data_IF_499870628445
#
_entry.id   IF_499870628445
#
_cell.length_a   1.000
_cell.length_b   1.000
_cell.length_c   1.000
_cell.angle_alpha   90.00
_cell.angle_beta   90.00
_cell.angle_gamma   90.00
#
_symmetry.space_group_name_H-M   'P 1'
#
loop_
_entity.id
_entity.type
_entity.pdbx_description
1 polymer ?
#
# COMPACT_ATOMS: atom_id res chain seq x y z
N UNK A 1 8.03 -45.28 38.44
CA UNK A 1 7.11 -44.32 37.39
C UNK A 1 5.88 -43.81 37.87
N UNK A 2 6.68 -42.34 38.25
CA UNK A 2 5.13 -41.19 37.93
C UNK A 2 5.87 -39.81 37.67
N UNK A 3 5.30 -39.65 35.95
CA UNK A 3 5.41 -38.40 35.43
C UNK A 3 4.89 -37.23 36.39
N UNK A 4 4.64 -35.75 36.67
CA UNK A 4 4.17 -35.20 37.74
C UNK A 4 3.16 -34.54 36.60
N UNK A 5 1.79 -34.68 36.39
CA UNK A 5 0.82 -33.91 35.98
C UNK A 5 1.18 -32.09 36.06
N UNK A 6 1.57 -31.64 35.15
CA UNK A 6 1.87 -30.48 34.75
C UNK A 6 0.13 -29.40 34.98
N UNK A 7 0.38 -28.68 35.62
CA UNK A 7 -1.16 -27.95 35.83
C UNK A 7 -1.46 -27.18 34.72
N UNK A 8 -2.93 -27.14 34.40
CA UNK A 8 -3.12 -26.04 33.45
C UNK A 8 -2.55 -25.08 33.65
N UNK A 9 -1.87 -24.53 32.00
CA UNK A 9 -1.55 -22.80 31.73
C UNK A 9 -2.76 -22.33 32.04
N UNK A 10 -3.12 -21.55 33.10
CA UNK A 10 -3.76 -20.82 33.30
C UNK A 10 -3.11 -19.26 31.90
N UNK A 11 -4.03 -19.04 31.17
CA UNK A 11 -4.05 -18.46 30.12
C UNK A 11 -4.12 -17.09 30.54
N UNK A 12 -2.51 -16.48 30.88
CA UNK A 12 -1.96 -14.87 30.91
C UNK A 12 -1.25 -14.63 29.13
N UNK A 13 -2.53 -14.16 28.84
CA UNK A 13 -2.63 -13.14 27.83
C UNK A 13 -1.42 -12.40 27.99
N UNK A 14 0.04 -12.25 27.89
CA UNK A 14 1.05 -11.35 28.09
C UNK A 14 0.81 -9.93 27.53
N UNK A 15 1.32 -9.10 28.45
CA UNK A 15 1.05 -7.12 28.21
C UNK A 15 1.15 -6.93 26.82
N UNK A 16 1.89 -7.64 25.97
CA UNK A 16 2.42 -7.49 24.83
C UNK A 16 1.12 -7.66 23.97
N UNK A 17 -0.19 -8.21 24.21
CA UNK A 17 -0.74 -7.97 23.28
C UNK A 17 -2.17 -6.82 22.94
N UNK A 18 -1.94 -6.12 24.06
CA UNK A 18 -2.59 -5.10 24.45
C UNK A 18 -1.88 -3.80 23.95
N UNK A 19 -2.81 -2.42 23.53
CA UNK A 19 -2.53 -1.67 23.67
C UNK A 19 -3.19 -0.28 23.62
N UNK A 20 -3.23 0.80 23.75
CA UNK A 20 -4.40 2.25 23.62
C UNK A 20 -4.67 2.39 22.29
N UNK A 21 -3.54 2.46 21.71
CA UNK A 21 -3.57 3.12 19.89
C UNK A 21 -2.86 2.39 19.06
N UNK A 22 -2.92 1.30 18.15
CA UNK A 22 -2.89 0.32 16.99
C UNK A 22 -2.51 1.26 15.90
N UNK A 23 -1.37 1.39 15.32
CA UNK A 23 -1.14 2.13 14.19
C UNK A 23 -1.02 1.27 12.81
N UNK A 24 -1.69 1.19 12.07
CA UNK A 24 -1.12 -0.36 10.80
C UNK A 24 -0.53 0.33 9.86
N UNK A 25 0.88 0.58 9.70
CA UNK A 25 1.68 0.78 8.82
C UNK A 25 2.82 1.90 9.47
N UNK A 26 4.04 1.16 8.88
CA UNK A 26 4.91 2.44 9.44
C UNK A 26 5.64 2.90 8.42
N UNK A 27 4.84 3.64 7.32
CA UNK A 27 5.11 4.26 6.44
C UNK A 27 5.03 6.07 6.51
N UNK A 28 5.69 7.23 6.39
CA UNK A 28 5.44 8.32 6.90
C UNK A 28 4.45 8.89 7.60
N UNK A 29 2.82 8.46 7.45
CA UNK A 29 1.64 8.64 8.00
C UNK A 29 1.50 7.97 9.74
N UNK A 30 2.00 6.99 9.51
CA UNK A 30 2.11 6.22 10.62
C UNK A 30 3.33 6.64 11.73
N UNK A 31 4.27 6.69 11.30
CA UNK A 31 5.40 7.49 12.09
C UNK A 31 5.10 8.74 12.80
N UNK A 32 4.64 9.84 11.79
CA UNK A 32 3.87 10.96 12.34
C UNK A 32 2.90 10.63 13.59
N UNK A 33 2.02 9.67 13.03
CA UNK A 33 0.78 9.51 14.00
C UNK A 33 1.27 8.79 15.23
N UNK A 34 2.14 8.11 15.40
CA UNK A 34 3.27 7.76 16.49
C UNK A 34 3.07 8.51 17.34
N UNK A 35 4.31 9.27 16.71
CA UNK A 35 5.01 10.56 17.32
C UNK A 35 4.37 11.50 17.93
N UNK A 36 2.71 11.80 17.27
CA UNK A 36 1.54 13.04 17.64
C UNK A 36 0.90 12.34 19.03
N UNK A 37 0.89 10.83 18.87
CA UNK A 37 -0.05 10.65 20.23
C UNK A 37 1.52 10.01 21.45
N UNK A 38 2.41 10.13 21.07
CA UNK A 38 3.50 9.44 22.01
C UNK A 38 3.45 10.40 23.40
N UNK A 39 2.99 12.04 23.71
CA UNK A 39 3.15 12.82 24.92
C UNK A 39 1.86 12.21 25.37
N UNK A 40 1.24 11.43 25.35
CA UNK A 40 -0.05 11.58 25.87
C UNK A 40 -0.10 10.46 26.79
N UNK A 41 0.84 9.73 26.94
CA UNK A 41 1.28 8.67 27.77
C UNK A 41 0.97 6.99 27.59
N UNK A 42 0.23 7.41 26.48
CA UNK A 42 -0.56 5.83 25.75
C UNK A 42 0.36 4.82 25.07
N UNK A 43 -0.30 3.52 25.92
CA UNK A 43 0.81 2.55 25.11
C UNK A 43 0.34 2.74 23.83
N UNK A 44 1.42 2.81 22.72
CA UNK A 44 1.61 2.68 21.36
C UNK A 44 2.12 1.36 20.47
N UNK A 45 1.25 0.87 19.77
CA UNK A 45 1.83 -0.08 19.15
C UNK A 45 1.59 -0.03 17.94
N UNK A 46 2.83 -0.01 16.59
CA UNK A 46 3.14 0.23 15.17
C UNK A 46 3.33 -1.31 14.55
N UNK A 47 2.58 -1.90 13.84
CA UNK A 47 2.81 -3.17 12.84
C UNK A 47 3.01 -2.73 11.74
N UNK A 48 4.13 -3.04 11.00
CA UNK A 48 4.08 -2.64 9.82
C UNK A 48 5.10 -3.97 9.05
N UNK A 49 4.84 -4.59 7.75
CA UNK A 49 5.26 -6.01 6.92
C UNK A 49 6.47 -5.90 6.49
N UNK A 50 6.90 -4.57 6.07
CA UNK A 50 8.38 -4.42 5.87
C UNK A 50 9.58 -5.03 7.44
N UNK A 51 10.98 -5.41 7.38
CA UNK A 51 11.28 -5.16 8.07
C UNK A 51 12.27 -4.05 8.80
N UNK A 52 11.73 -2.94 8.17
CA UNK A 52 12.00 -1.32 8.37
C UNK A 52 11.36 -0.26 8.78
N UNK A 53 11.09 0.34 9.45
CA UNK A 53 9.96 1.79 9.42
C UNK A 53 10.57 2.42 8.06
N UNK A 54 9.44 2.94 7.65
CA UNK A 54 9.83 4.03 6.25
C UNK A 54 8.62 3.81 5.04
N UNK A 55 8.04 2.88 5.22
CA UNK A 55 7.51 2.19 4.25
C UNK A 55 8.00 2.64 2.94
N UNK A 56 7.42 2.62 1.86
CA UNK A 56 7.88 3.10 0.46
C UNK A 56 8.95 4.00 0.14
N UNK A 57 8.17 5.23 0.48
CA UNK A 57 9.01 6.54 0.40
C UNK A 57 10.36 6.42 1.05
N UNK A 58 10.52 5.94 2.51
CA UNK A 58 11.95 5.98 3.35
C UNK A 58 12.08 4.55 2.99
N UNK A 59 11.90 3.92 2.39
CA UNK A 59 12.13 2.41 2.75
C UNK A 59 14.01 2.54 2.36
N UNK A 60 14.36 1.88 3.89
CA UNK A 60 15.66 1.08 3.64
C UNK A 60 15.94 0.09 2.88
N UNK A 61 17.64 -0.16 3.12
CA UNK A 61 18.12 -1.29 2.28
C UNK A 61 19.89 -1.05 2.08
N UNK A 62 20.32 -1.92 1.89
CA UNK A 62 21.65 -1.65 2.05
C UNK A 62 22.70 -0.77 1.50
N UNK A 63 22.05 -0.38 0.64
CA UNK A 63 22.72 1.27 -0.05
C UNK A 63 22.15 2.34 -0.12
N UNK A 64 21.07 2.11 0.84
CA UNK A 64 20.74 3.85 1.02
C UNK A 64 20.94 4.35 1.92
N UNK A 65 21.07 5.89 1.62
CA UNK A 65 20.91 7.09 2.30
C UNK A 65 19.62 7.41 2.69
N UNK A 66 19.42 7.02 3.97
CA UNK A 66 18.29 7.60 3.90
C UNK A 66 18.03 9.21 4.32
N UNK A 67 16.88 9.88 3.93
CA UNK A 67 16.82 11.50 3.42
C UNK A 67 16.86 12.05 5.21
N UNK A 68 17.22 12.88 5.59
CA UNK A 68 17.30 13.86 6.91
C UNK A 68 15.79 13.74 7.92
N UNK A 69 14.98 13.62 6.89
CA UNK A 69 13.25 14.09 7.71
C UNK A 69 13.31 12.44 8.13
N UNK A 70 13.71 11.47 7.54
CA UNK A 70 13.44 10.29 7.81
C UNK A 70 14.09 9.61 9.32
N UNK A 71 15.49 9.81 9.18
CA UNK A 71 16.19 9.58 10.12
C UNK A 71 16.33 10.46 11.64
N UNK A 72 15.49 11.84 11.25
CA UNK A 72 15.02 12.63 12.14
C UNK A 72 13.45 11.65 13.16
N UNK A 73 12.74 11.20 12.36
CA UNK A 73 11.40 10.55 12.78
C UNK A 73 11.59 9.23 13.61
N UNK A 74 12.19 8.22 12.67
CA UNK A 74 13.11 6.98 13.78
C UNK A 74 14.14 7.75 15.14
N UNK A 75 15.09 8.70 14.57
CA UNK A 75 15.31 8.95 15.82
C UNK A 75 14.40 9.33 17.05
N UNK A 76 13.48 9.99 16.54
CA UNK A 76 12.49 10.72 17.76
C UNK A 76 11.64 9.84 18.63
N UNK A 77 11.24 8.50 17.30
CA UNK A 77 10.38 7.45 18.22
C UNK A 77 11.08 6.64 18.82
N UNK A 78 12.79 6.55 18.65
CA UNK A 78 12.99 5.95 19.43
C UNK A 78 13.81 6.23 20.55
N UNK A 79 13.11 7.89 20.85
CA UNK A 79 12.92 7.98 22.16
C UNK A 79 11.78 8.16 23.08
N UNK A 80 10.45 7.55 22.41
CA UNK A 80 10.03 7.34 23.50
C UNK A 80 9.73 5.83 23.69
N UNK A 81 9.51 5.47 25.06
CA UNK A 81 9.92 3.91 25.99
C UNK A 81 7.87 3.79 25.59
N UNK A 82 7.01 4.32 25.54
CA UNK A 82 5.76 3.85 25.17
C UNK A 82 5.63 3.87 23.71
N UNK A 83 6.13 3.72 22.84
CA UNK A 83 6.01 3.15 21.68
C UNK A 83 6.44 2.06 21.37
N UNK A 84 5.89 0.99 20.82
CA UNK A 84 6.24 -0.11 20.29
C UNK A 84 6.41 -0.53 19.45
N UNK A 85 7.86 -0.74 18.26
CA UNK A 85 7.67 -0.93 16.84
C UNK A 85 7.71 -2.76 16.64
N UNK A 86 6.54 -3.36 15.91
CA UNK A 86 6.84 -4.57 15.29
C UNK A 86 6.68 -4.64 13.59
N UNK A 87 8.18 -4.60 13.73
CA UNK A 87 8.28 -4.60 12.05
C UNK A 87 8.59 -5.94 11.76
N UNK A 88 7.93 -6.36 10.60
CA UNK A 88 8.01 -7.82 9.77
C UNK A 88 6.70 -8.44 10.04
N UNK A 89 6.04 -8.36 10.64
CA UNK A 89 4.64 -8.24 11.51
C UNK A 89 3.89 -7.97 10.54
N UNK A 90 2.47 -8.80 10.00
CA UNK A 90 1.31 -8.06 9.18
C UNK A 90 0.15 -8.55 9.82
N UNK A 91 -1.02 -7.86 9.81
CA UNK A 91 -2.70 -8.01 9.97
C UNK A 91 -3.07 -8.93 9.22
N UNK A 92 -3.20 -10.28 9.63
CA UNK A 92 -4.21 -10.92 8.48
C UNK A 92 -5.27 -11.39 8.40
N UNK A 93 -5.84 -10.82 9.19
CA UNK A 93 -7.58 -11.19 9.45
C UNK A 93 -8.21 -9.65 10.52
N UNK A 94 -9.33 -10.19 10.96
CA UNK A 94 -10.19 -9.86 11.63
C UNK A 94 -9.82 -10.68 13.28
N UNK A 95 -9.34 -10.79 14.38
CA UNK A 95 -9.19 -11.23 15.36
C UNK A 95 -10.35 -11.27 16.48
N UNK A 96 -10.67 -12.15 17.76
CA UNK A 96 -11.89 -12.18 18.20
C UNK A 96 -12.04 -11.46 19.40
N UNK A 97 -13.61 -10.36 19.31
CA UNK A 97 -13.30 -9.75 20.31
C UNK A 97 -13.15 -9.65 21.73
N UNK A 98 -12.57 -9.21 23.03
CA UNK A 98 -12.57 -9.57 24.10
C UNK A 98 -14.25 -8.96 24.62
N UNK A 99 -14.68 -9.22 26.10
CA UNK A 99 -16.13 -8.78 26.53
C UNK A 99 -15.84 -7.07 26.64
N UNK A 100 -16.61 -6.22 26.09
CA UNK A 100 -16.02 -4.65 26.44
C UNK A 100 -15.06 -3.76 25.34
N UNK A 101 -14.69 -4.77 24.97
CA UNK A 101 -13.73 -4.00 23.43
C UNK A 101 -14.82 -3.35 22.69
N UNK A 102 -14.54 -1.94 22.15
CA UNK A 102 -15.41 -1.47 21.70
C UNK A 102 -14.90 -1.14 20.09
N UNK A 103 -13.24 -1.70 19.89
CA UNK A 103 -12.55 -1.35 18.92
C UNK A 103 -12.25 -2.93 18.41
N UNK A 104 -12.51 -3.77 17.36
CA UNK A 104 -12.25 -4.95 16.82
C UNK A 104 -10.92 -5.19 16.89
N UNK A 105 -10.59 -6.41 17.50
CA UNK A 105 -8.92 -7.39 17.67
C UNK A 105 -8.68 -7.24 15.97
N UNK A 106 -7.69 -6.98 16.21
CA UNK A 106 -7.11 -7.71 14.54
C UNK A 106 -5.96 -9.00 14.83
N UNK A 107 -5.90 -10.26 13.78
CA UNK A 107 -5.02 -11.32 13.87
C UNK A 107 -3.66 -10.66 13.59
N UNK A 108 -2.73 -10.93 14.13
CA UNK A 108 -1.47 -10.41 13.67
C UNK A 108 -0.10 -11.44 13.01
N UNK A 109 0.57 -11.58 12.67
CA UNK A 109 1.34 -12.87 12.18
C UNK A 109 2.85 -12.16 11.88
N UNK A 110 4.19 -12.70 12.64
CA UNK A 110 5.33 -12.20 12.11
C UNK A 110 6.04 -13.80 11.35
N UNK A 111 7.22 -13.81 11.37
CA UNK A 111 8.27 -14.79 11.14
C UNK A 111 7.77 -15.92 12.04
N UNK A 112 7.58 -16.25 12.85
CA UNK A 112 7.81 -17.04 14.39
C UNK A 112 6.63 -17.26 14.97
N UNK A 113 5.45 -16.24 14.84
CA UNK A 113 4.25 -16.65 15.48
C UNK A 113 3.07 -16.22 15.25
N UNK A 114 1.80 -16.44 15.64
CA UNK A 114 0.27 -15.27 15.34
C UNK A 114 -0.39 -15.25 16.53
N UNK A 115 -0.96 -13.62 17.00
CA UNK A 115 -1.31 -13.41 17.91
C UNK A 115 -2.81 -12.32 18.09
N UNK A 116 -3.62 -12.12 18.40
CA UNK A 116 -4.26 -11.20 18.86
C UNK A 116 -3.73 -9.87 19.46
N UNK A 117 -4.25 -8.93 18.48
CA UNK A 117 -3.57 -8.04 18.94
C UNK A 117 -5.15 -6.88 19.42
N UNK A 118 -5.19 -6.67 20.71
CA UNK A 118 -6.27 -5.97 21.13
C UNK A 118 -5.90 -4.32 21.26
N UNK A 119 -6.82 -3.39 20.97
CA UNK A 119 -6.74 -2.16 21.11
C UNK A 119 -7.96 -1.40 21.85
N UNK A 120 -7.60 -0.28 22.31
CA UNK A 120 -8.79 1.14 22.46
C UNK A 120 -9.22 1.67 21.45
N UNK A 121 -7.88 1.87 20.10
CA UNK A 121 -8.13 2.71 18.91
C UNK A 121 -7.49 2.00 18.10
N UNK A 122 -7.75 2.20 16.46
CA UNK A 122 -7.62 1.46 15.52
C UNK A 122 -6.67 2.99 14.75
N UNK A 123 -5.28 3.25 14.02
CA UNK A 123 -4.99 3.93 13.04
C UNK A 123 -4.80 3.60 12.02
N UNK A 124 -5.49 3.60 10.80
CA UNK A 124 -4.88 3.12 9.28
C UNK A 124 -4.13 3.64 8.48
N UNK A 125 -2.92 3.51 8.44
CA UNK A 125 -1.62 4.06 7.67
C UNK A 125 -1.27 3.04 6.78
N UNK A 126 -2.12 2.43 5.86
CA UNK A 126 -1.77 1.13 5.57
C UNK A 126 -1.23 1.43 3.75
N UNK A 127 -1.17 2.71 3.21
CA UNK A 127 -0.62 2.98 2.18
C UNK A 127 -1.28 3.01 0.95
N UNK A 128 -0.66 2.60 -0.44
CA UNK A 128 -1.21 2.13 -1.37
C UNK A 128 0.02 1.55 -2.26
N UNK A 129 -0.64 0.76 -2.80
CA UNK A 129 -0.09 0.08 -4.34
C UNK A 129 0.43 0.50 -5.31
N UNK A 130 0.98 0.66 -6.24
CA UNK A 130 0.94 0.70 -8.15
C UNK A 130 -0.39 -0.17 -8.29
N UNK A 131 -0.92 1.05 -9.29
CA UNK A 131 -1.71 0.50 -10.40
C UNK A 131 -0.81 0.14 -11.65
N UNK A 132 -1.03 -1.40 -11.79
CA UNK A 132 -0.26 -2.13 -13.01
C UNK A 132 -1.54 -2.37 -13.88
N UNK A 133 -1.38 -2.04 -15.45
CA UNK A 133 -1.93 -2.06 -16.36
C UNK A 133 -1.42 -3.23 -17.04
N UNK A 134 -2.65 -4.79 -17.76
CA UNK A 134 -2.01 -5.46 -18.53
C UNK A 134 -2.09 -4.75 -20.54
N UNK A 135 -0.74 -5.19 -20.97
CA UNK A 135 -0.28 -4.84 -22.33
C UNK A 135 0.56 -6.23 -22.31
N UNK A 136 0.84 -6.09 -23.99
CA UNK A 136 1.80 -7.27 -24.46
C UNK A 136 2.88 -7.01 -24.15
N UNK A 137 2.89 -8.21 -23.32
CA UNK A 137 4.43 -8.42 -22.55
C UNK A 137 4.97 -8.01 -21.00
N UNK A 138 3.99 -7.39 -20.89
CA UNK A 138 4.02 -6.79 -18.91
C UNK A 138 4.30 -7.43 -17.95
N UNK A 139 4.23 -9.38 -17.98
CA UNK A 139 4.57 -9.94 -17.50
C UNK A 139 6.10 -10.93 -17.87
N UNK A 140 6.54 -10.07 -18.90
CA UNK A 140 7.84 -10.46 -18.89
C UNK A 140 9.03 -10.55 -18.00
N UNK A 141 9.87 -11.10 -17.28
CA UNK A 141 11.32 -10.97 -16.50
C UNK A 141 12.11 -9.50 -17.14
N UNK A 142 11.70 -8.44 -15.87
CA UNK A 142 12.10 -7.33 -16.34
C UNK A 142 11.23 -6.41 -16.59
N UNK A 143 10.16 -6.58 -16.72
CA UNK A 143 9.06 -5.45 -16.32
C UNK A 143 8.50 -5.26 -14.99
N UNK A 144 8.31 -4.16 -14.48
CA UNK A 144 8.21 -4.20 -12.71
C UNK A 144 7.28 -2.19 -13.01
N UNK A 145 6.42 -2.03 -11.83
CA UNK A 145 6.02 -1.24 -12.04
C UNK A 145 6.89 -0.30 -11.60
N UNK A 146 7.49 1.27 -11.68
CA UNK A 146 7.90 2.47 -11.59
C UNK A 146 8.25 2.43 -9.69
N UNK A 147 7.52 2.33 -9.51
CA UNK A 147 7.98 2.11 -7.35
C UNK A 147 8.25 1.15 -6.87
N UNK A 148 8.02 -0.03 -7.72
CA UNK A 148 8.94 -1.27 -7.70
C UNK A 148 9.92 -1.63 -8.02
N UNK A 149 10.67 -0.59 -9.25
CA UNK A 149 11.71 -0.96 -9.72
C UNK A 149 13.17 0.15 -8.76
N UNK A 150 12.39 1.25 -8.23
CA UNK A 150 12.70 1.86 -7.03
C UNK A 150 13.22 0.72 -5.57
N UNK A 151 12.01 -0.03 -5.29
CA UNK A 151 12.37 -0.62 -3.86
C UNK A 151 13.11 -1.56 -4.33
N UNK A 152 13.35 -2.44 -5.30
CA UNK A 152 14.27 -3.21 -5.83
C UNK A 152 15.60 -2.89 -6.11
N UNK A 153 15.89 -1.77 -6.35
CA UNK A 153 17.04 -1.35 -6.71
C UNK A 153 17.19 -1.18 -5.15
N UNK A 154 16.43 -0.11 -3.74
CA UNK A 154 16.73 0.06 -2.97
C UNK A 154 16.84 -1.41 -2.07
N UNK A 155 16.46 -2.30 -2.13
CA UNK A 155 16.50 -3.63 -1.78
C UNK A 155 17.63 -4.53 -2.41
N UNK A 156 18.39 -3.97 -2.98
CA UNK A 156 19.70 -4.71 -3.80
C UNK A 156 19.95 -5.14 -5.15
N UNK A 157 18.61 -5.03 -5.71
CA UNK A 157 18.77 -5.38 -6.83
C UNK A 157 19.98 -4.54 -8.31
N UNK A 158 21.14 -5.05 -8.39
CA UNK A 158 22.08 -4.54 -8.84
C UNK A 158 21.55 -4.28 -10.39
N UNK A 159 21.40 -2.88 -10.76
CA UNK A 159 21.59 -2.40 -12.13
C UNK A 159 22.07 -1.42 -13.22
N UNK A 160 23.62 -1.60 -12.38
CA UNK A 160 24.57 -1.11 -13.23
C UNK A 160 25.37 -1.53 -14.86
N UNK A 161 24.90 -0.47 -15.48
CA UNK A 161 25.29 -0.79 -16.99
C UNK A 161 23.75 -1.23 -17.43
N UNK A 162 22.86 -1.74 -17.22
CA UNK A 162 21.50 -2.07 -17.68
C UNK A 162 20.70 -0.78 -18.28
N UNK A 163 20.56 -0.86 -19.46
CA UNK A 163 19.54 0.12 -20.26
C UNK A 163 17.77 0.15 -19.36
N UNK A 164 17.29 1.02 -19.22
CA UNK A 164 16.24 1.40 -18.43
C UNK A 164 15.04 1.96 -19.15
N UNK A 165 13.66 1.68 -19.70
CA UNK A 165 12.84 2.44 -20.07
C UNK A 165 11.64 2.66 -18.94
N UNK A 166 11.31 3.54 -18.61
CA UNK A 166 9.95 4.05 -17.58
C UNK A 166 9.18 4.63 -18.71
N UNK A 167 7.88 4.27 -18.32
CA UNK A 167 6.66 4.34 -19.15
C UNK A 167 5.86 5.03 -18.40
N UNK A 168 4.66 5.76 -18.69
CA UNK A 168 3.54 5.82 -18.03
C UNK A 168 3.13 7.67 -17.46
N UNK A 169 2.47 7.52 -16.34
CA UNK A 169 2.53 8.81 -15.74
C UNK A 169 2.35 9.65 -14.41
N UNK A 170 3.31 10.81 -14.88
CA UNK A 170 3.26 11.74 -13.09
C UNK A 170 4.68 11.18 -12.49
N UNK A 171 5.12 12.52 -11.40
CA UNK A 171 5.92 12.35 -10.98
C UNK A 171 6.93 10.78 -10.64
N UNK A 172 6.32 10.17 -10.41
CA UNK A 172 6.76 8.78 -9.98
C UNK A 172 7.86 8.59 -10.75
N UNK A 173 7.79 8.43 -12.26
CA UNK A 173 8.70 8.09 -13.68
C UNK A 173 10.18 8.78 -13.28
N UNK A 174 9.99 10.09 -12.88
CA UNK A 174 11.64 10.69 -12.60
C UNK A 174 12.18 10.42 -11.82
N UNK A 175 11.29 9.87 -9.85
CA UNK A 175 11.69 9.34 -9.19
C UNK A 175 12.90 8.05 -9.58
N UNK A 176 11.80 7.57 -10.51
CA UNK A 176 12.30 6.08 -10.45
C UNK A 176 13.57 6.16 -11.63
N UNK A 177 13.69 7.51 -12.56
CA UNK A 177 14.74 7.45 -13.31
C UNK A 177 16.11 7.84 -12.27
N UNK A 178 15.55 8.60 -11.47
CA UNK A 178 16.69 9.34 -10.77
C UNK A 178 17.54 8.45 -9.88
N UNK A 179 16.41 7.59 -8.83
CA UNK A 179 17.13 6.19 -8.33
C UNK A 179 18.00 4.88 -9.35
N UNK A 180 17.24 4.69 -10.16
CA UNK A 180 18.12 4.01 -11.46
C UNK A 180 19.28 4.60 -11.89
N UNK A 181 19.55 5.73 -12.19
CA UNK A 181 20.59 6.57 -12.82
C UNK A 181 21.81 6.60 -11.35
N UNK A 182 21.10 6.73 -10.29
CA UNK A 182 21.89 6.90 -9.04
C UNK A 182 22.61 5.61 -8.69
N UNK A 183 21.93 4.63 -9.23
CA UNK A 183 22.50 2.74 -9.40
C UNK A 183 23.09 2.26 -10.15
N UNK A 184 23.58 3.27 -11.42
CA UNK A 184 24.28 3.56 -12.26
C UNK A 184 23.93 3.05 -13.97
N UNK A 185 22.35 2.37 -14.04
CA UNK A 185 21.52 2.28 -14.90
C UNK A 185 22.00 3.59 -15.42
N UNK A 186 21.62 2.63 -17.06
CA UNK A 186 21.47 4.25 -18.45
C UNK A 186 19.79 4.43 -18.79
N UNK A 187 19.14 4.90 -18.12
CA UNK A 187 17.56 5.17 -18.26
C UNK A 187 17.39 6.09 -19.85
N UNK A 188 17.38 5.22 -20.81
CA UNK A 188 17.43 5.54 -22.31
C UNK A 188 16.26 6.50 -22.36
N UNK A 189 15.13 6.33 -22.26
CA UNK A 189 13.66 6.67 -22.23
C UNK A 189 13.16 7.24 -21.03
N UNK A 190 12.28 8.13 -20.92
CA UNK A 190 11.16 8.09 -20.27
C UNK A 190 9.74 9.00 -20.41
N UNK A 191 9.25 8.09 -20.50
CA UNK A 191 7.79 7.95 -21.42
C UNK A 191 6.46 8.69 -20.68
N UNK A 192 6.29 9.83 -20.91
CA UNK A 192 5.40 10.48 -19.90
C UNK A 192 3.95 10.42 -20.85
N UNK A 193 3.19 10.26 -20.41
CA UNK A 193 1.94 10.05 -21.03
C UNK A 193 1.26 11.55 -21.54
N UNK A 194 1.64 12.59 -20.63
CA UNK A 194 0.90 13.63 -20.33
C UNK A 194 1.58 14.24 -21.37
N UNK A 195 0.57 15.38 -21.97
CA UNK A 195 1.33 16.29 -23.06
C UNK A 195 1.62 17.23 -22.37
N UNK A 196 2.69 17.88 -23.40
CA UNK A 196 4.03 19.05 -22.70
C UNK A 196 3.19 19.96 -22.07
N UNK A 197 2.05 20.16 -22.61
CA UNK A 197 0.98 21.33 -22.14
C UNK A 197 0.69 21.14 -20.88
N UNK A 198 0.46 19.52 -20.43
CA UNK A 198 -0.36 19.75 -19.30
C UNK A 198 1.23 19.58 -18.08
N UNK A 199 2.20 19.03 -18.82
CA UNK A 199 3.50 19.18 -17.71
C UNK A 199 3.93 20.45 -17.31
N UNK A 200 3.77 21.47 -18.56
CA UNK A 200 4.50 23.18 -17.95
C UNK A 200 3.45 23.66 -17.41
N UNK A 201 2.23 23.23 -17.55
CA UNK A 201 0.41 23.87 -16.78
C UNK A 201 0.68 23.25 -15.26
N UNK A 202 1.41 21.91 -14.73
CA UNK A 202 1.67 21.84 -13.54
C UNK A 202 2.85 22.57 -13.28
N UNK A 203 4.11 22.68 -13.74
CA UNK A 203 5.10 23.22 -13.50
C UNK A 203 4.79 24.82 -13.59
N UNK A 204 4.12 25.30 -13.61
CA UNK A 204 3.71 26.58 -13.65
C UNK A 204 2.97 27.00 -12.25
N UNK A 205 2.49 25.90 -11.80
CA UNK A 205 2.13 25.98 -10.25
C UNK A 205 2.99 25.10 -8.99
N UNK A 206 4.45 24.58 -9.48
CA UNK A 206 5.17 24.70 -8.67
C UNK A 206 5.70 25.75 -7.86
N UNK A 207 5.40 26.78 -7.91
CA UNK A 207 6.34 28.18 -7.30
C UNK A 207 5.41 28.12 -5.89
N UNK A 208 3.96 27.17 -5.96
CA UNK A 208 3.35 27.39 -4.82
C UNK A 208 3.94 26.43 -3.52
N UNK A 209 4.22 25.81 -4.32
CA UNK A 209 5.04 24.19 -3.45
C UNK A 209 6.87 24.77 -3.45
N UNK A 210 7.26 25.79 -2.93
CA UNK A 210 9.12 25.93 -2.98
C UNK A 210 9.82 24.62 -2.92
N UNK A 211 9.79 23.83 -1.96
CA UNK A 211 10.43 22.56 -1.57
C UNK A 211 10.05 21.58 -3.02
N UNK A 212 8.86 21.10 -3.40
CA UNK A 212 8.54 20.28 -4.89
C UNK A 212 9.33 21.22 -5.91
N UNK A 213 9.01 22.62 -6.24
CA UNK A 213 10.09 23.19 -7.02
C UNK A 213 11.41 22.82 -7.45
N UNK A 214 12.32 22.66 -6.10
CA UNK A 214 13.51 22.58 -6.11
C UNK A 214 13.24 21.12 -6.41
N UNK A 215 12.53 20.47 -5.92
CA UNK A 215 12.99 18.88 -6.10
C UNK A 215 12.69 18.50 -7.63
N UNK A 216 11.90 19.10 -7.81
CA UNK A 216 11.49 18.75 -9.38
C UNK A 216 12.54 19.45 -10.44
N UNK A 217 13.30 20.52 -10.17
CA UNK A 217 14.36 20.72 -11.26
C UNK A 217 15.69 19.68 -10.82
N UNK A 218 15.76 19.05 -9.67
CA UNK A 218 16.85 17.77 -9.80
C UNK A 218 16.04 16.54 -10.05
N UNK A 219 14.99 16.75 -10.89
CA UNK A 219 14.55 15.61 -11.74
C UNK A 219 14.31 15.27 -13.03
N UNK A 220 14.66 16.19 -13.18
CA UNK A 220 14.70 16.49 -14.58
C UNK A 220 15.61 16.24 -15.59
N UNK A 221 14.83 15.13 -17.34
CA UNK A 221 16.06 14.00 -17.06
C UNK A 221 15.57 14.37 -18.77
N UNK A 222 16.81 14.37 -19.57
CA UNK A 222 16.98 14.45 -20.64
C UNK A 222 16.68 13.69 -21.89
N UNK A 223 16.37 12.22 -21.42
CA UNK A 223 15.59 11.60 -22.06
C UNK A 223 13.65 11.68 -21.64
N UNK A 224 12.96 12.67 -20.85
CA UNK A 224 11.65 12.86 -20.77
C UNK A 224 11.35 12.99 -22.36
N UNK A 225 9.90 12.36 -22.34
CA UNK A 225 9.27 12.42 -23.82
C UNK A 225 7.76 12.11 -23.38
N UNK A 226 7.27 13.47 -23.69
CA UNK A 226 5.74 13.66 -23.40
C UNK A 226 4.86 12.96 -24.36
N UNK A 227 3.42 13.12 -24.00
CA UNK A 227 2.66 12.26 -25.14
C UNK A 227 3.16 10.68 -25.60
N UNK A 228 3.99 10.17 -24.36
CA UNK A 228 4.39 8.94 -24.62
C UNK A 228 3.98 7.91 -23.80
N UNK A 229 3.42 7.00 -24.51
CA UNK A 229 2.99 5.61 -23.54
C UNK A 229 4.03 4.11 -24.07
N UNK A 230 3.62 3.33 -23.26
CA UNK A 230 3.84 1.79 -23.69
C UNK A 230 2.70 1.59 -24.82
N UNK A 231 3.48 0.45 -25.70
CA UNK A 231 2.39 -0.08 -26.28
C UNK A 231 3.13 -1.92 -25.93
N UNK A 232 3.99 -2.23 -26.31
CA UNK A 232 4.33 -3.67 -25.87
C UNK A 232 5.82 -3.45 -25.14
N UNK A 233 6.12 -4.60 -24.84
CA UNK A 233 7.64 -5.39 -24.40
C UNK A 233 7.51 -6.26 -25.09
N UNK A 234 8.92 -6.84 -25.47
CA UNK A 234 9.08 -7.82 -26.43
C UNK A 234 10.66 -8.81 -25.38
N UNK A 235 10.52 -9.52 -26.03
CA UNK A 235 11.56 -10.79 -25.41
C UNK A 235 11.20 -11.96 -25.35
N UNK A 236 11.80 -13.14 -25.78
CA UNK A 236 11.79 -14.42 -25.36
C UNK A 236 12.24 -15.02 -24.00
N UNK A 237 12.88 -14.70 -23.07
CA UNK A 237 12.79 -15.05 -21.75
C UNK A 237 12.53 -13.97 -20.84
N UNK A 238 13.63 -12.72 -21.40
CA UNK A 238 13.44 -11.47 -20.24
C UNK A 238 13.27 -10.20 -21.11
N UNK A 239 13.06 -9.10 -20.82
CA UNK A 239 13.19 -7.97 -21.81
C UNK A 239 14.53 -7.46 -23.07
N UNK A 240 14.15 -7.49 -23.87
CA UNK A 240 14.89 -6.76 -25.39
C UNK A 240 14.85 -5.68 -25.71
N UNK A 241 13.63 -5.44 -26.15
CA UNK A 241 13.30 -4.58 -26.69
C UNK A 241 11.62 -3.92 -26.00
N UNK A 242 11.32 -2.48 -26.36
CA UNK A 242 10.02 -1.97 -25.97
C UNK A 242 9.67 -1.07 -26.88
N UNK A 243 8.36 -1.50 -27.63
CA UNK A 243 8.01 -0.67 -28.17
C UNK A 243 6.81 0.73 -27.69
N UNK A 244 7.10 2.00 -27.91
CA UNK A 244 6.40 2.82 -27.41
C UNK A 244 5.62 3.56 -28.55
N UNK A 245 4.39 4.46 -27.93
CA UNK A 245 3.82 5.53 -28.78
C UNK A 245 4.46 6.47 -28.61
N UNK A 246 4.26 7.50 -29.49
CA UNK A 246 5.35 9.22 -29.31
C UNK A 246 4.13 9.89 -30.30
N UNK A 247 3.32 10.63 -29.35
CA UNK A 247 2.37 11.50 -29.97
C UNK A 247 0.99 11.07 -30.92
N UNK A 248 0.23 10.79 -31.59
CA UNK A 248 -0.75 10.43 -31.64
C UNK A 248 -0.56 9.39 -32.33
N UNK A 249 -0.01 9.14 -33.86
CA UNK A 249 0.62 8.18 -34.54
C UNK A 249 2.40 7.53 -34.32
N UNK A 250 3.19 8.51 -34.07
CA UNK A 250 4.23 7.50 -34.20
C UNK A 250 4.78 6.40 -33.31
N UNK A 251 5.20 6.01 -33.51
CA UNK A 251 5.70 4.41 -33.12
C UNK A 251 7.46 4.65 -33.02
N UNK A 252 8.15 4.14 -31.70
CA UNK A 252 9.34 3.86 -31.39
C UNK A 252 9.96 2.99 -30.46
N UNK A 253 10.82 2.02 -31.49
CA UNK A 253 11.36 0.33 -30.95
C UNK A 253 12.49 0.63 -30.55
N UNK A 254 12.94 0.24 -29.52
CA UNK A 254 13.97 0.92 -28.31
C UNK A 254 14.71 -0.78 -27.71
N UNK A 255 15.76 -1.35 -27.72
CA UNK A 255 16.28 -2.11 -27.06
C UNK A 255 16.73 -1.65 -25.50
N UNK A 256 16.00 -2.28 -24.76
CA UNK A 256 16.43 -2.38 -23.50
C UNK A 256 16.18 -3.67 -22.50
N UNK A 257 17.22 -3.46 -21.41
CA UNK A 257 17.15 -5.06 -20.30
C UNK A 257 16.00 -4.62 -19.56
N UNK A 258 15.60 -3.89 -19.35
CA UNK A 258 14.34 -3.74 -18.27
C UNK A 258 13.39 -2.14 -18.72
N UNK A 259 11.99 -2.66 -18.18
CA UNK A 259 11.28 -1.59 -18.43
C UNK A 259 10.24 -1.40 -17.37
N UNK A 260 10.40 -0.15 -16.26
CA UNK A 260 9.51 0.14 -15.24
C UNK A 260 7.89 1.14 -15.95
N UNK A 261 7.00 0.43 -15.59
CA UNK A 261 5.42 0.80 -15.80
C UNK A 261 4.86 1.99 -14.48
N UNK A 262 4.35 2.82 -14.46
CA UNK A 262 3.93 4.01 -13.67
C UNK A 262 2.36 4.41 -14.09
N UNK A 263 1.40 3.62 -13.58
CA UNK A 263 0.30 3.92 -14.14
C UNK A 263 -0.68 4.55 -13.43
N UNK A 264 -0.31 4.89 -11.41
CA UNK A 264 -1.15 5.82 -10.66
C UNK A 264 -0.61 4.54 -9.71
N UNK A 265 -1.64 5.08 -8.47
CA UNK A 265 -1.77 4.11 -7.20
C UNK A 265 -3.16 3.34 -7.21
N UNK A 266 -3.27 2.74 -6.27
CA UNK A 266 -4.63 2.22 -5.50
C UNK A 266 -4.73 2.19 -4.30
N UNK A 267 -5.27 2.56 -3.31
CA UNK A 267 -5.12 2.93 -2.26
C UNK A 267 -5.24 1.09 -1.18
N UNK A 268 -4.77 1.06 -0.14
CA UNK A 268 -4.84 -0.51 0.36
C UNK A 268 -6.21 0.22 1.54
N UNK A 269 -7.05 -0.49 1.09
CA UNK A 269 -8.31 -0.20 1.66
C UNK A 269 -8.37 -1.70 2.66
N UNK A 270 -8.79 -2.50 2.07
CA UNK A 270 -9.08 -3.99 2.44
C UNK A 270 -9.34 -4.02 3.88
N UNK A 271 -8.60 -3.74 4.47
CA UNK A 271 -8.63 -3.51 6.23
C UNK A 271 -9.47 -3.44 6.29
N UNK A 272 -9.41 -1.28 6.14
CA UNK A 272 -10.61 -0.50 6.81
C UNK A 272 -11.75 -1.62 6.04
N UNK A 273 -12.30 -1.78 4.78
CA UNK A 273 -13.37 -2.48 4.00
C UNK A 273 -13.83 -3.69 4.98
N UNK A 274 -12.68 -4.60 5.52
CA UNK A 274 -12.87 -5.75 6.49
C UNK A 274 -13.65 -5.16 7.95
N UNK A 275 -12.67 -3.83 8.19
CA UNK A 275 -13.23 -3.04 9.23
C UNK A 275 -15.19 -2.80 9.38
N UNK A 276 -15.01 -2.67 8.46
CA UNK A 276 -16.86 -1.91 8.07
C UNK A 276 -16.47 -0.21 7.26
N UNK A 277 -15.25 0.05 7.19
CA UNK A 277 -15.22 1.86 6.86
C UNK A 277 -15.26 1.87 5.36
N UNK A 278 -16.30 3.16 5.44
CA UNK A 278 -16.34 3.35 4.08
C UNK A 278 -15.56 4.17 3.50
N UNK A 279 -16.32 3.19 1.80
CA UNK A 279 -15.07 4.25 0.97
C UNK A 279 -15.92 5.87 0.45
N UNK A 280 -14.29 6.50 -0.06
CA UNK A 280 -14.78 8.07 -0.33
C UNK A 280 -13.87 8.49 -0.53
N UNK A 281 -12.50 8.43 -0.05
CA UNK A 281 -11.57 9.41 -0.05
C UNK A 281 -11.14 10.57 -0.84
N UNK A 282 -10.83 11.43 -0.78
CA UNK A 282 -10.53 12.21 -1.97
C UNK A 282 -9.52 11.62 -2.74
N UNK A 283 -8.81 12.19 -3.88
CA UNK A 283 -8.11 11.99 -4.87
C UNK A 283 -7.72 10.67 -4.80
N UNK A 284 -8.43 9.95 -4.67
CA UNK A 284 -8.29 8.44 -5.25
C UNK A 284 -9.84 8.00 -6.32
N UNK A 285 -10.02 8.87 -6.79
CA UNK A 285 -11.75 8.37 -7.59
C UNK A 285 -12.32 8.14 -6.58
N UNK A 286 -12.79 7.96 -5.35
CA UNK A 286 -13.47 7.55 -4.15
C UNK A 286 -13.27 6.00 -3.88
N UNK A 287 -12.11 5.78 -4.21
CA UNK A 287 -11.35 4.38 -3.66
C UNK A 287 -11.17 3.89 -2.39
N UNK A 288 -10.45 5.19 -1.95
CA UNK A 288 -9.37 5.42 -0.46
C UNK A 288 -10.51 5.63 0.88
N UNK A 289 -10.50 5.42 1.69
CA UNK A 289 -10.97 5.41 3.36
C UNK A 289 -11.38 6.73 3.19
N UNK A 290 -12.93 6.93 3.26
CA UNK A 290 -13.46 7.91 4.01
C UNK A 290 -12.97 8.28 5.24
N UNK A 291 -12.99 9.39 5.57
CA UNK A 291 -12.45 9.87 6.50
C UNK A 291 -13.27 11.49 7.40
N UNK A 292 -13.77 12.30 8.04
CA UNK A 292 -13.79 13.43 8.63
C UNK A 292 -12.93 14.17 8.87
N UNK A 293 -13.22 15.37 9.08
CA UNK A 293 -11.87 16.37 9.29
C UNK A 293 -11.13 16.57 10.19
N UNK A 294 -11.24 15.29 11.08
CA UNK A 294 -10.72 15.21 12.08
C UNK A 294 -9.81 13.18 12.11
N UNK A 295 -9.70 12.97 10.65
CA UNK A 295 -9.66 11.85 10.52
C UNK A 295 -10.47 10.73 10.66
N UNK A 296 -11.27 10.72 11.52
CA UNK A 296 -12.26 9.55 11.59
C UNK A 296 -12.78 8.65 10.70
N UNK A 297 -13.22 7.26 10.77
CA UNK A 297 -13.87 6.79 9.78
C UNK A 297 -14.82 6.42 10.16
N UNK A 298 -16.16 6.37 8.81
CA UNK A 298 -17.20 5.38 9.19
C UNK A 298 -17.38 4.86 10.80
N UNK A 299 -16.30 3.76 11.30
CA UNK A 299 -16.30 3.18 12.20
C UNK A 299 -15.94 3.73 13.38
N UNK A 300 -16.66 3.43 14.53
CA UNK A 300 -15.97 4.17 15.50
C UNK A 300 -14.63 3.83 16.50
N UNK A 301 -13.79 4.65 16.52
CA UNK A 301 -12.96 4.22 17.05
C UNK A 301 -11.47 3.97 16.28
N UNK A 302 -11.75 3.81 14.79
CA UNK A 302 -10.78 3.98 13.68
C UNK A 302 -10.97 5.05 13.37
N UNK A 303 -9.67 5.19 12.47
CA UNK A 303 -9.21 6.68 11.97
C UNK A 303 -7.98 6.01 10.61
N UNK A 304 -7.84 6.91 9.54
CA UNK A 304 -7.31 6.62 8.91
C UNK A 304 -6.39 7.74 8.37
N UNK A 305 -5.21 7.89 7.51
CA UNK A 305 -4.61 8.69 7.19
C UNK A 305 -3.18 7.95 6.25
N UNK A 306 -3.06 9.14 5.50
CA UNK A 306 -2.05 8.97 4.24
C UNK A 306 -2.80 8.24 2.75
N UNK A 307 -1.87 7.73 2.37
CA UNK A 307 -1.97 7.11 0.97
C UNK A 307 -3.57 6.52 1.03
N UNK A 308 -3.78 5.68 2.40
CA UNK A 308 -5.19 4.69 2.11
C UNK A 308 -6.12 5.80 2.69
N UNK A 309 -5.93 7.10 2.44
CA UNK A 309 -7.07 7.93 2.39
C UNK A 309 -7.41 8.74 0.85
N UNK A 310 -6.19 7.99 -0.15
CA UNK A 310 -6.16 8.80 -1.36
C UNK A 310 -4.81 9.57 -1.65
N UNK A 311 -4.46 9.92 -2.67
CA UNK A 311 -2.59 9.94 -3.10
C UNK A 311 -2.82 11.59 -2.88
N UNK A 312 -1.60 12.21 -2.41
CA UNK A 312 -1.02 13.09 -1.87
C UNK A 312 0.04 13.65 -1.97
N UNK A 313 1.56 12.47 -1.90
CA UNK A 313 2.40 12.43 -1.34
C UNK A 313 2.71 12.30 0.17
N UNK A 314 4.25 12.44 0.16
CA UNK A 314 4.52 12.07 2.26
C UNK A 314 3.99 13.18 2.66
N UNK A 315 4.05 14.42 2.22
CA UNK A 315 3.49 15.76 3.45
C UNK A 315 2.67 16.18 3.24
N UNK A 316 1.45 15.34 2.06
CA UNK A 316 -0.12 15.30 3.42
C UNK A 316 -0.09 14.15 4.25
N UNK A 317 0.66 13.07 3.69
CA UNK A 317 0.56 11.67 4.81
C UNK A 317 1.12 12.23 6.07
N UNK A 318 2.29 12.70 6.27
CA UNK A 318 2.84 13.28 7.63
C UNK A 318 1.74 13.76 8.33
N UNK A 319 1.57 14.95 7.90
CA UNK A 319 0.49 16.01 8.25
C UNK A 319 -0.93 14.95 8.88
N UNK A 320 -1.26 14.33 7.74
CA UNK A 320 -2.81 13.52 8.21
C UNK A 320 -2.82 12.60 9.18
N UNK A 321 -1.06 11.66 9.28
CA UNK A 321 -0.86 11.08 10.15
C UNK A 321 -0.69 11.82 11.68
N UNK A 322 -0.08 12.65 11.57
CA UNK A 322 0.17 13.57 12.70
C UNK A 322 -1.58 14.12 13.71
N UNK A 323 -2.32 14.39 12.42
CA UNK A 323 -3.61 14.60 13.13
C UNK A 323 -4.75 13.36 13.50
N UNK A 324 -4.27 12.36 13.05
CA UNK A 324 -5.16 11.04 13.51
C UNK A 324 -4.27 10.10 14.89
N UNK A 325 -3.17 10.46 15.05
CA UNK A 325 -2.59 10.06 15.59
C UNK A 325 -2.61 11.16 17.01
N UNK A 326 -2.84 12.68 16.85
CA UNK A 326 -3.23 13.38 18.35
C UNK A 326 -4.97 13.58 18.68
N UNK A 327 -5.73 13.14 17.48
CA UNK A 327 -7.34 12.71 17.90
C UNK A 327 -7.46 11.56 18.25
N UNK A 328 -6.82 10.51 18.07
CA UNK A 328 -6.44 9.25 18.66
C UNK A 328 -6.13 9.34 19.66
N UNK A 329 -5.14 10.23 20.46
CA UNK A 329 -4.81 10.15 22.08
C UNK A 329 -6.05 11.31 22.32
N UNK A 330 -6.94 12.06 21.86
CA UNK A 330 -7.41 12.47 22.81
C UNK A 330 -6.91 14.27 22.46
N UNK A 331 -6.14 14.69 22.37
CA UNK A 331 -5.55 15.68 21.67
C UNK A 331 -6.65 16.39 20.34
N UNK A 332 -7.70 16.77 20.28
CA UNK A 332 -8.31 16.78 18.95
C UNK A 332 -8.40 18.33 18.66
N UNK A 333 -7.24 19.83 19.92
CA UNK A 333 -7.23 20.91 19.40
C UNK A 333 -5.48 20.94 18.79
N UNK A 334 -4.71 20.18 19.19
CA UNK A 334 -3.76 19.83 18.30
C UNK A 334 -4.08 19.38 16.80
N UNK A 335 -4.83 18.76 16.69
CA UNK A 335 -5.26 18.19 15.05
C UNK A 335 -5.83 19.14 14.58
N UNK A 336 -6.34 19.72 15.19
CA UNK A 336 -7.26 21.19 14.28
C UNK A 336 -5.86 21.99 13.77
N UNK A 337 -5.01 22.34 14.80
CA UNK A 337 -3.91 23.14 14.68
C UNK A 337 -3.41 23.49 13.04
N UNK A 338 -3.48 21.65 13.04
CA UNK A 338 -2.32 21.46 11.37
C UNK A 338 -3.56 21.49 10.22
N UNK A 339 -4.79 21.61 10.49
CA UNK A 339 -5.78 21.64 9.20
C UNK A 339 -5.15 22.92 8.32
N UNK A 340 -4.80 24.00 8.20
CA UNK A 340 -4.03 24.86 7.12
C UNK A 340 -3.07 24.34 6.62
N UNK A 341 -2.07 23.55 7.26
CA UNK A 341 -0.97 22.67 6.88
C UNK A 341 -1.40 21.90 6.04
N UNK A 342 -2.15 20.61 6.09
CA UNK A 342 -3.11 20.09 5.58
C UNK A 342 -3.66 20.69 4.01
N UNK A 343 -4.70 21.59 3.99
CA UNK A 343 -5.17 22.18 2.74
C UNK A 343 -4.24 22.51 2.23
N UNK A 344 -2.92 23.31 2.52
CA UNK A 344 -1.91 23.37 1.53
C UNK A 344 -1.70 22.22 0.38
N UNK A 345 -1.43 21.42 1.28
CA UNK A 345 -0.78 19.64 0.59
C UNK A 345 -2.09 18.68 -0.26
N UNK A 346 -3.23 19.47 0.13
CA UNK A 346 -4.54 18.90 -0.35
C UNK A 346 -4.53 19.84 -1.83
N UNK A 347 -4.04 20.58 -1.96
CA UNK A 347 -3.92 21.77 -3.08
C UNK A 347 -2.77 20.70 -4.03
N UNK A 348 -2.27 20.69 -3.33
CA UNK A 348 -0.77 19.61 -4.17
C UNK A 348 -1.39 18.19 -4.77
N UNK A 349 -2.19 17.58 -4.09
CA UNK A 349 -2.37 16.43 -4.21
C UNK A 349 -3.96 16.25 -5.64
N UNK A 350 -4.57 17.75 -5.48
CA UNK A 350 -5.46 18.54 -6.51
C UNK A 350 -4.79 18.65 -7.96
N UNK A 351 -3.59 18.91 -7.71
CA UNK A 351 -2.90 19.58 -8.81
C UNK A 351 -2.23 18.30 -9.68
N UNK A 352 -2.02 17.51 -8.70
CA UNK A 352 -1.28 16.45 -9.06
C UNK A 352 -2.19 15.50 -10.10
N UNK A 353 -3.66 14.95 -9.44
CA UNK A 353 -4.55 14.54 -9.97
C UNK A 353 -4.94 14.93 -11.21
N UNK A 354 -5.08 16.18 -11.47
CA UNK A 354 -5.66 16.84 -12.66
C UNK A 354 -4.29 17.09 -13.56
N UNK A 355 -3.60 16.83 -13.46
CA UNK A 355 -2.51 17.02 -14.33
C UNK A 355 -2.10 15.50 -14.88
N UNK A 356 -2.38 14.63 -13.97
CA UNK A 356 -1.54 13.11 -14.25
C UNK A 356 -2.88 12.14 -14.89
N UNK A 357 -3.81 12.34 -15.72
CA UNK A 357 -5.24 11.44 -15.39
C UNK A 357 -4.64 10.23 -16.19
N UNK A 358 -5.04 9.13 -16.25
CA UNK A 358 -4.96 8.21 -17.32
C UNK A 358 -5.54 8.07 -18.76
N UNK A 359 -4.55 8.19 -19.61
CA UNK A 359 -5.31 8.22 -20.93
C UNK A 359 -6.01 6.35 -21.67
N UNK A 360 -6.71 7.20 -21.80
CA UNK A 360 -8.29 5.82 -22.01
C UNK A 360 -7.73 4.63 -23.50
N UNK A 361 -6.51 5.37 -24.01
CA UNK A 361 -5.83 4.30 -24.73
C UNK A 361 -5.17 3.38 -24.08
N UNK A 362 -5.01 3.57 -22.99
CA UNK A 362 -4.60 2.04 -22.18
C UNK A 362 -5.41 1.19 -21.76
N UNK A 363 -6.56 0.95 -22.34
CA UNK A 363 -7.94 0.24 -21.83
C UNK A 363 -7.52 -0.25 -23.04
N UNK A 364 -7.05 -0.02 -24.15
CA UNK A 364 -7.38 -1.02 -25.65
C UNK A 364 -6.24 -1.94 -26.10
N UNK A 365 -5.13 -1.64 -25.16
CA UNK A 365 -3.54 -1.86 -24.83
C UNK A 365 -3.51 -3.47 -24.58
N UNK A 366 -4.39 -4.73 -24.17
CA UNK A 366 -4.74 -5.93 -23.76
C UNK A 366 -5.14 -6.72 -25.20
N UNK A 367 -4.36 -7.31 -25.65
CA UNK A 367 -4.69 -8.59 -26.47
C UNK A 367 -5.27 -9.28 -26.16
N UNK A 368 -6.24 -10.34 -26.40
CA UNK A 368 -6.78 -11.40 -26.28
C UNK A 368 -5.61 -12.33 -25.64
N UNK A 369 -4.55 -12.66 -26.29
CA UNK A 369 -3.43 -13.66 -25.12
C UNK A 369 -2.80 -12.51 -24.16
N UNK A 370 -3.14 -11.51 -23.90
CA UNK A 370 -2.29 -10.70 -22.85
C UNK A 370 -3.19 -11.64 -21.35
N UNK A 371 -2.13 -11.40 -20.57
CA UNK A 371 -2.44 -12.22 -19.22
C UNK A 371 -2.55 -10.95 -18.29
N UNK A 372 -4.30 -11.26 -17.68
CA UNK A 372 -4.59 -10.21 -16.80
C UNK A 372 -4.31 -10.69 -15.31
N UNK A 373 -4.69 -11.98 -15.05
CA UNK A 373 -3.99 -12.69 -13.84
C UNK A 373 -3.21 -13.44 -13.50
N UNK A 374 -1.77 -12.59 -13.90
CA UNK A 374 -0.87 -13.45 -13.30
C UNK A 374 -0.74 -14.84 -12.17
N UNK A 375 -0.94 -14.83 -11.05
CA UNK A 375 -1.10 -15.65 -10.70
C UNK A 375 -1.75 -17.12 -10.96
N UNK A 376 -2.54 -17.11 -11.86
CA UNK A 376 -3.49 -17.75 -12.27
C UNK A 376 -3.37 -18.00 -13.78
N UNK A 377 -2.49 -17.62 -14.65
CA UNK A 377 -2.36 -17.43 -15.64
C UNK A 377 -3.65 -16.79 -16.82
N UNK A 378 -4.68 -15.94 -16.18
CA UNK A 378 -5.58 -15.84 -17.32
C UNK A 378 -5.43 -14.87 -18.13
N UNK A 379 -6.03 -15.33 -19.31
CA UNK A 379 -5.53 -14.22 -20.34
C UNK A 379 -7.15 -13.07 -20.28
N UNK A 380 -6.73 -12.26 -21.47
CA UNK A 380 -8.06 -11.17 -21.33
C UNK A 380 -9.09 -11.78 -22.23
N UNK A 381 -8.78 -12.48 -22.96
CA UNK A 381 -9.64 -13.44 -24.01
C UNK A 381 -10.97 -13.67 -23.08
N UNK A 382 -10.48 -14.52 -22.17
CA UNK A 382 -11.18 -15.57 -21.00
C UNK A 382 -12.12 -14.33 -20.26
N UNK A 383 -11.73 -13.44 -19.92
CA UNK A 383 -12.18 -12.48 -19.35
C UNK A 383 -13.08 -11.10 -20.51
N UNK A 384 -12.99 -11.58 -21.41
CA UNK A 384 -13.69 -10.24 -22.04
C UNK A 384 -15.74 -10.56 -22.64
N UNK A 385 -15.23 -11.87 -22.51
CA UNK A 385 -17.31 -12.05 -22.24
C UNK A 385 -17.88 -12.41 -21.13
N UNK A 386 -17.21 -11.56 -19.84
CA UNK A 386 -18.11 -12.13 -18.60
C UNK A 386 -18.52 -11.01 -18.07
N UNK A 387 -19.63 -11.25 -17.46
CA UNK A 387 -20.26 -9.99 -16.70
C UNK A 387 -20.21 -9.36 -15.98
N UNK A 388 -18.78 -9.70 -14.83
CA UNK A 388 -18.57 -9.02 -13.85
C UNK A 388 -17.32 -9.73 -13.08
N UNK A 389 -17.05 -8.95 -11.83
CA UNK A 389 -15.86 -9.72 -11.04
C UNK A 389 -16.22 -11.25 -10.66
N UNK A 390 -17.21 -11.36 -10.07
CA UNK A 390 -17.92 -12.66 -9.59
C UNK A 390 -18.00 -13.58 -10.54
N UNK A 391 -18.41 -13.36 -11.62
CA UNK A 391 -18.58 -14.22 -12.98
C UNK A 391 -17.11 -14.97 -13.35
N UNK A 392 -16.50 -13.62 -13.48
CA UNK A 392 -14.90 -13.64 -14.17
C UNK A 392 -14.31 -14.54 -13.28
N UNK A 393 -14.07 -14.01 -11.96
CA UNK A 393 -13.53 -15.08 -10.73
C UNK A 393 -13.92 -16.64 -10.43
N UNK A 394 -15.34 -16.90 -10.82
CA UNK A 394 -15.75 -18.36 -10.48
C UNK A 394 -15.46 -19.21 -11.81
N UNK A 395 -15.43 -18.97 -13.49
CA UNK A 395 -15.34 -19.24 -14.57
C UNK A 395 -13.38 -19.03 -14.72
N UNK A 396 -12.89 -18.38 -14.31
CA UNK A 396 -11.59 -18.37 -14.96
C UNK A 396 -10.15 -18.60 -13.69
N UNK A 397 -10.82 -18.43 -12.67
CA UNK A 397 -9.75 -18.35 -11.80
C UNK A 397 -9.32 -16.94 -10.77
N UNK A 398 -9.49 -15.96 -11.89
CA UNK A 398 -9.14 -14.48 -12.02
C UNK A 398 -8.83 -14.07 -10.74
N UNK A 399 -8.04 -13.68 -9.95
CA UNK A 399 -8.11 -12.89 -8.55
C UNK A 399 -8.38 -14.43 -7.38
N UNK A 400 -8.10 -15.60 -7.77
CA UNK A 400 -7.80 -15.99 -6.81
C UNK A 400 -6.49 -16.91 -6.26
N UNK A 401 -5.67 -16.54 -6.97
CA UNK A 401 -3.93 -16.96 -6.66
C UNK A 401 -3.40 -16.25 -5.40
N UNK A 402 -2.31 -16.53 -4.81
CA UNK A 402 -1.72 -15.95 -4.05
C UNK A 402 -1.57 -14.49 -3.77
N UNK A 403 -2.12 -13.65 -4.51
CA UNK A 403 -2.03 -12.09 -4.35
C UNK A 403 -3.87 -12.01 -3.81
N UNK A 404 -4.54 -12.76 -4.09
CA UNK A 404 -5.93 -12.44 -3.78
C UNK A 404 -6.86 -11.33 -4.77
N UNK A 405 -6.21 -11.18 -5.69
CA UNK A 405 -7.44 -10.31 -6.45
C UNK A 405 -6.59 -9.06 -6.67
N UNK A 406 -5.29 -8.45 -5.65
CA UNK A 406 -4.52 -7.01 -5.21
C UNK A 406 -4.12 -6.34 -6.75
N UNK A 407 -4.00 -7.42 -7.71
CA UNK A 407 -3.31 -6.55 -8.97
C UNK A 407 -4.50 -6.49 -9.89
N UNK A 408 -4.93 -7.87 -9.71
CA UNK A 408 -5.62 -8.35 -11.33
C UNK A 408 -6.89 -7.62 -11.05
N UNK A 409 -7.82 -7.43 -9.91
CA UNK A 409 -8.68 -6.59 -9.54
C UNK A 409 -8.84 -5.25 -9.98
N UNK A 410 -7.79 -4.39 -9.49
CA UNK A 410 -7.69 -2.95 -9.83
C UNK A 410 -7.22 -3.33 -11.16
N UNK A 411 -6.80 -3.96 -12.03
CA UNK A 411 -6.78 -3.96 -13.68
C UNK A 411 -8.22 -4.27 -13.92
N UNK A 412 -9.06 -5.14 -13.27
CA UNK A 412 -10.46 -5.54 -14.22
C UNK A 412 -11.18 -3.91 -14.02
N UNK A 413 -11.10 -3.64 -12.66
CA UNK A 413 -11.66 -2.46 -12.19
C UNK A 413 -11.59 -1.31 -13.65
N UNK A 414 -10.37 -1.27 -14.00
CA UNK A 414 -9.87 -0.09 -14.90
C UNK A 414 -10.52 -0.28 -16.51
N UNK A 415 -10.29 -1.81 -16.83
CA UNK A 415 -10.85 -1.92 -17.97
C UNK A 415 -12.25 -2.64 -18.04
N UNK A 416 -12.99 -3.03 -17.32
CA UNK A 416 -14.09 -3.47 -17.53
C UNK A 416 -15.26 -2.96 -16.31
N UNK A 417 -14.58 -1.81 -15.21
CA UNK A 417 -15.26 -1.02 -14.37
C UNK A 417 -16.03 -2.26 -13.35
N UNK A 418 -15.33 -3.64 -13.14
CA UNK A 418 -15.90 -4.57 -12.41
C UNK A 418 -15.06 -4.15 -11.11
N UNK A 419 -16.12 -3.90 -10.07
CA UNK A 419 -15.49 -3.88 -8.27
C UNK A 419 -15.51 -4.89 -7.14
N UNK A 420 -13.78 -5.82 -7.16
CA UNK A 420 -13.76 -6.58 -6.41
C UNK A 420 -14.14 -6.34 -5.23
N UNK A 421 -15.32 -7.76 -4.77
CA UNK A 421 -15.57 -7.76 -3.11
C UNK A 421 -14.83 -7.90 -2.06
N UNK A 422 -14.97 -6.93 -0.68
CA UNK A 422 -14.05 -6.84 -0.08
C UNK A 422 -13.81 -8.19 0.37
N UNK A 423 -12.44 -8.84 1.01
CA UNK A 423 -12.06 -9.97 1.68
C UNK A 423 -12.90 -9.86 2.75
N UNK A 424 -12.82 -11.08 3.06
CA UNK A 424 -14.24 -11.32 4.46
C UNK A 424 -13.79 -11.84 5.51
N UNK A 425 -12.69 -12.63 5.62
CA UNK A 425 -12.07 -13.33 6.94
C UNK A 425 -10.76 -12.76 6.71
N UNK A 426 -10.18 -12.82 5.67
CA UNK A 426 -8.32 -12.95 5.94
C UNK A 426 -7.86 -12.05 5.00
N UNK A 427 -7.03 -11.48 5.02
CA UNK A 427 -6.12 -10.12 3.94
C UNK A 427 -5.27 -10.89 3.37
N UNK A 428 -4.39 -12.08 3.64
CA UNK A 428 -3.31 -12.66 3.16
C UNK A 428 -3.67 -14.19 3.45
N UNK A 429 -2.45 -15.39 2.76
CA UNK A 429 -2.44 -16.43 2.76
C UNK A 429 -1.70 -16.23 4.82
N UNK A 430 -2.24 -17.34 5.36
CA UNK A 430 -2.12 -17.27 6.81
C UNK A 430 -1.65 -18.61 7.10
N UNK A 431 -0.98 -18.93 8.08
CA UNK A 431 -0.35 -20.08 8.59
C UNK A 431 -1.56 -20.69 9.43
N UNK A 432 -1.38 -21.91 8.98
CA UNK A 432 -2.62 -22.89 9.78
C UNK A 432 -2.36 -22.37 11.49
N UNK A 433 -1.19 -22.56 11.81
CA UNK A 433 -0.50 -22.44 13.18
C UNK A 433 -1.08 -20.90 13.72
N UNK A 434 -1.12 -19.98 12.95
CA UNK A 434 -1.97 -18.59 13.54
C UNK A 434 -3.05 -18.58 13.61
N UNK A 435 -3.83 -19.73 13.11
CA UNK A 435 -5.70 -19.58 13.21
C UNK A 435 -5.45 -20.15 14.38
N UNK A 436 -5.06 -21.50 14.47
CA UNK A 436 -5.05 -22.49 15.42
C UNK A 436 -4.64 -22.17 16.81
N UNK A 437 -3.77 -21.03 17.24
CA UNK A 437 -3.05 -20.75 18.44
C UNK A 437 -4.16 -19.27 18.49
N UNK A 438 -4.82 -18.88 17.37
CA UNK A 438 -5.79 -17.68 18.22
C UNK A 438 -6.99 -18.18 18.43
N UNK A 439 -7.34 -19.01 18.54
CA UNK A 439 -8.88 -19.62 18.12
C UNK A 439 -9.01 -20.20 19.99
N UNK A 440 -9.94 -19.29 20.89
CA UNK A 440 -9.94 -20.06 21.99
C UNK A 440 -10.83 -21.41 22.34
N UNK A 441 -10.02 -21.76 23.53
CA UNK A 441 -10.36 -23.45 23.34
C UNK A 441 -11.05 -23.46 23.80
N UNK A 442 -11.91 -24.51 22.99
CA UNK A 442 -13.40 -25.15 23.27
C UNK A 442 -13.42 -25.13 24.82
N UNK A 443 -14.71 -24.40 25.58
CA UNK A 443 -15.16 -23.95 26.86
C UNK A 443 -15.29 -25.79 27.19
N UNK A 444 -15.04 -27.09 27.87
CA UNK A 444 -15.04 -28.27 28.03
C UNK A 444 -15.98 -28.13 29.37
N UNK A 445 -17.04 -26.72 29.25
CA UNK A 445 -19.01 -26.87 30.23
C UNK A 445 -19.75 -27.86 29.67
N UNK A 446 -18.83 -29.11 30.12
CA UNK A 446 -19.90 -30.30 30.37
C UNK A 446 -19.67 -31.40 31.03
N UNK A 447 -18.94 -31.69 32.12
CA UNK A 447 -19.27 -32.09 33.39
C UNK A 447 -20.48 -32.37 33.88
N UNK A 448 -21.04 -33.43 32.80
CA UNK A 448 -22.36 -34.57 33.25
C UNK A 448 -22.26 -34.69 35.26
N UNK A 449 -22.51 -34.17 36.00
CA UNK A 449 -22.79 -34.63 37.44
C UNK A 449 -23.50 -36.35 37.02
N UNK A 450 -22.87 -37.12 37.93
CA UNK A 450 -23.48 -38.78 37.67
C UNK A 450 -24.49 -38.58 38.41
N UNK A 451 -25.79 -38.98 37.89
CA UNK A 451 -26.91 -38.66 38.61
C UNK A 451 -26.86 -39.46 40.12
N UNK A 452 -27.28 -39.63 41.23
CA UNK A 452 -27.23 -40.37 42.36
C UNK A 452 -28.54 -41.16 42.20
N UNK A 453 -27.92 -42.36 42.57
CA UNK A 453 -29.44 -43.34 42.63
C UNK A 453 -29.88 -42.93 43.75
N UNK A 454 -31.40 -43.09 43.37
CA UNK A 454 -32.54 -42.50 44.06
C UNK A 454 -32.50 -44.19 44.89
N UNK A 455 -32.54 -44.10 46.07
CA UNK A 455 -32.87 -45.13 46.90
C UNK A 455 -34.16 -44.71 47.86
#
# INVERSE_FOLDING_TARGET
MNRPVTPPMTEQHSAHERCDILIIGAGPAGLAAALAAAPSGAAITIVDDNPQPGGQIWRDGPQVVLPALAQQHRAALARHTNIRLLPGARVVGLGDPQPGDKTPALLLEDADRGWTQHSHRIVLCTGARELLLPFPGWTLPGVTGAGALQALIKAGLDVRGQRIVIAGTGPLLLAAAATANKAGATVVRVAEQAPWSALAGFAAQLPRWPAKALQALTLLHPQLRASSHVLEVQGTTQVQTVRLRKGQHAEETMACDRVACGFGLVPNTHLGQMLGCTLGGPFSGGQGLAVDAQMRTSVPGVFAAGEATGFGGSERALVQGAMAGHVAAGQVQQAQALRPQLARWERFAQALQTSFPLNGALKTLAQPGTLVCRCEDVPYAALANRDGWIDAKLHTRCGMGACQGRICGAAAQYLFGWTPAPPRHLLAPTRIGTLAACTPAPTTSAQREPAAPSG
#
